data_IF_308555146198
#
_entry.id   IF_308555146198
#
_cell.length_a   1.000
_cell.length_b   1.000
_cell.length_c   1.000
_cell.angle_alpha   90.00
_cell.angle_beta   90.00
_cell.angle_gamma   90.00
#
_symmetry.space_group_name_H-M   'P 1'
#
loop_
_entity.id
_entity.type
_entity.pdbx_description
1 polymer ?
#
# COMPACT_ATOMS: atom_id res chain seq x y z
N UNK A 1 -18.28 41.67 68.11
CA UNK A 1 -18.62 40.54 66.51
C UNK A 1 -17.52 40.29 66.12
N UNK A 2 -16.81 38.73 66.58
CA UNK A 2 -16.07 39.01 65.24
C UNK A 2 -15.60 37.23 65.52
N UNK A 3 -16.02 36.52 66.57
CA UNK A 3 -15.94 34.66 66.91
C UNK A 3 -16.51 34.21 65.95
N UNK A 4 -18.11 33.89 65.29
CA UNK A 4 -18.59 33.33 64.73
C UNK A 4 -18.15 32.66 63.27
N UNK A 5 -17.23 33.48 62.49
CA UNK A 5 -16.71 33.61 60.86
C UNK A 5 -15.64 32.54 60.92
N UNK A 6 -14.36 32.99 62.42
CA UNK A 6 -13.02 32.27 62.33
C UNK A 6 -13.69 30.01 62.59
N UNK A 7 -14.80 30.01 63.10
CA UNK A 7 -14.98 28.49 63.31
C UNK A 7 -15.38 27.37 61.88
N UNK A 8 -15.87 28.62 60.89
CA UNK A 8 -16.79 27.99 59.91
C UNK A 8 -15.64 27.68 58.65
N UNK A 9 -15.06 28.77 59.15
CA UNK A 9 -13.24 28.39 57.67
C UNK A 9 -12.62 27.40 58.08
N UNK A 10 -12.64 27.43 59.59
CA UNK A 10 -11.41 26.16 60.14
C UNK A 10 -12.34 24.67 59.71
N UNK A 11 -13.27 24.60 60.03
CA UNK A 11 -14.29 23.24 59.78
C UNK A 11 -14.10 22.98 58.43
N UNK A 12 -14.44 23.86 57.29
CA UNK A 12 -14.38 23.58 56.26
C UNK A 12 -12.50 23.12 55.20
N UNK A 13 -11.83 23.71 55.93
CA UNK A 13 -10.09 23.54 55.61
C UNK A 13 -9.98 22.36 56.26
N UNK A 14 -10.26 21.83 57.72
CA UNK A 14 -10.40 20.63 57.82
C UNK A 14 -10.90 19.39 57.17
N UNK A 15 -12.22 19.95 56.79
CA UNK A 15 -12.85 18.76 55.82
C UNK A 15 -11.86 18.32 54.33
N UNK A 16 -11.46 19.62 53.99
CA UNK A 16 -10.69 19.73 52.78
C UNK A 16 -9.69 18.64 52.63
N UNK A 17 -8.50 19.29 53.93
CA UNK A 17 -7.79 18.19 54.21
C UNK A 17 -7.65 16.53 54.43
N UNK A 18 -8.92 16.62 55.42
CA UNK A 18 -9.79 15.19 55.09
C UNK A 18 -9.79 14.52 54.13
N UNK A 19 -10.62 14.95 53.48
CA UNK A 19 -10.98 14.20 51.92
C UNK A 19 -9.75 14.50 51.07
N UNK A 20 -8.19 14.70 50.73
CA UNK A 20 -7.50 15.19 50.13
C UNK A 20 -6.51 13.72 50.76
N UNK A 21 -6.67 13.35 51.90
CA UNK A 21 -5.72 12.53 52.70
C UNK A 21 -6.77 11.03 52.35
N UNK A 22 -7.90 10.98 52.85
CA UNK A 22 -8.99 10.06 52.11
C UNK A 22 -8.41 9.57 50.16
N UNK A 23 -8.55 10.65 49.77
CA UNK A 23 -8.47 10.59 48.16
C UNK A 23 -6.56 10.26 47.81
N UNK A 24 -5.94 10.58 48.70
CA UNK A 24 -4.02 10.06 48.72
C UNK A 24 -3.95 8.38 49.02
N UNK A 25 -4.93 7.86 49.70
CA UNK A 25 -5.18 6.42 50.15
C UNK A 25 -5.75 5.76 49.33
N UNK A 26 -6.85 6.14 47.71
CA UNK A 26 -7.70 5.61 46.98
C UNK A 26 -6.95 4.15 46.19
N UNK A 27 -5.25 4.55 46.07
CA UNK A 27 -4.56 3.75 45.10
C UNK A 27 -4.41 2.34 46.13
N UNK A 28 -4.63 2.42 47.36
CA UNK A 28 -5.00 1.19 48.22
C UNK A 28 -5.69 0.31 48.13
N UNK A 29 -7.01 0.88 47.66
CA UNK A 29 -7.96 0.18 47.54
C UNK A 29 -8.60 -0.23 46.28
N UNK A 30 -7.33 -0.05 45.42
CA UNK A 30 -7.51 -0.89 44.12
C UNK A 30 -7.10 -2.44 43.98
N UNK A 31 -8.36 -3.18 44.41
CA UNK A 31 -8.07 -4.85 43.76
C UNK A 31 -7.29 -4.59 42.90
N UNK A 32 -6.74 -6.18 42.58
CA UNK A 32 -5.82 -6.44 41.22
C UNK A 32 -7.10 -6.59 40.28
N UNK A 33 -7.28 -5.48 39.84
CA UNK A 33 -7.84 -6.06 38.41
C UNK A 33 -6.97 -7.28 38.16
N UNK A 34 -7.28 -8.23 37.86
CA UNK A 34 -6.26 -9.51 37.07
C UNK A 34 -6.36 -8.78 35.95
N UNK A 35 -4.96 -7.83 35.66
CA UNK A 35 -4.34 -8.28 34.68
C UNK A 35 -4.38 -9.61 34.13
N UNK A 36 -5.61 -10.07 33.33
CA UNK A 36 -5.36 -11.28 32.81
C UNK A 36 -4.11 -11.00 31.72
N UNK A 37 -3.25 -11.40 32.19
CA UNK A 37 -2.16 -11.70 30.78
C UNK A 37 -2.87 -12.64 30.11
N UNK A 38 -3.07 -12.60 28.70
CA UNK A 38 -3.07 -13.16 27.97
C UNK A 38 -2.11 -14.34 28.44
N UNK A 39 -2.25 -15.41 29.59
CA UNK A 39 -2.04 -16.63 29.57
C UNK A 39 -2.43 -17.56 28.12
N UNK A 40 -1.32 -17.40 27.12
CA UNK A 40 -2.00 -18.02 26.05
C UNK A 40 -2.27 -19.71 26.60
N UNK A 41 -3.57 -19.65 26.78
CA UNK A 41 -3.96 -20.95 27.54
C UNK A 41 -3.94 -21.75 25.68
N UNK A 42 -3.03 -22.58 25.82
CA UNK A 42 -3.02 -23.42 24.80
C UNK A 42 -4.15 -24.20 24.71
N UNK A 43 -5.34 -23.56 23.98
CA UNK A 43 -6.03 -23.98 23.39
C UNK A 43 -5.52 -24.39 22.21
N UNK A 44 -5.15 -26.05 22.36
CA UNK A 44 -5.05 -27.00 21.55
C UNK A 44 -6.70 -26.57 20.72
N UNK A 45 -6.53 -26.15 19.99
CA UNK A 45 -8.08 -26.15 18.52
C UNK A 45 -7.88 -27.52 18.46
N UNK A 46 -9.66 -27.99 19.13
CA UNK A 46 -9.67 -29.36 18.88
C UNK A 46 -10.32 -28.90 16.87
N UNK A 47 -9.17 -30.02 16.76
CA UNK A 47 -8.96 -29.42 14.96
C UNK A 47 -10.01 -30.78 14.44
N UNK A 48 -10.95 -30.47 14.28
CA UNK A 48 -12.41 -31.23 13.75
C UNK A 48 -11.72 -31.92 11.95
N UNK A 49 -11.70 -30.55 11.80
CA UNK A 49 -11.10 -31.04 9.98
C UNK A 49 -9.91 -32.62 9.95
N UNK A 50 -10.10 -33.28 8.92
CA UNK A 50 -8.61 -34.14 8.51
C UNK A 50 -7.54 -33.48 7.94
N UNK A 51 -7.86 -32.29 7.96
CA UNK A 51 -6.56 -31.48 7.47
C UNK A 51 -5.98 -30.56 8.54
N UNK A 52 -4.73 -30.60 8.72
CA UNK A 52 -3.88 -29.40 9.77
C UNK A 52 -3.86 -28.12 9.11
N UNK A 53 -3.49 -27.28 9.63
CA UNK A 53 -3.55 -25.23 8.84
C UNK A 53 -1.56 -25.77 8.93
N UNK A 54 -1.04 -26.61 9.42
CA UNK A 54 0.62 -27.20 8.69
C UNK A 54 0.77 -28.05 7.64
N UNK A 55 -0.37 -28.32 6.78
CA UNK A 55 -0.25 -29.48 5.89
C UNK A 55 -0.92 -29.54 4.65
N UNK A 56 -1.92 -28.50 4.46
CA UNK A 56 -3.34 -28.21 4.03
C UNK A 56 -3.22 -27.30 2.80
N UNK A 57 -3.76 -27.13 1.28
CA UNK A 57 -3.55 -26.36 0.85
C UNK A 57 -4.97 -25.20 1.03
N UNK A 58 -5.51 -24.19 0.96
CA UNK A 58 -6.13 -23.17 1.48
C UNK A 58 -7.56 -24.12 0.35
N UNK A 59 -7.34 -24.53 -0.76
CA UNK A 59 -8.15 -25.09 -2.06
C UNK A 59 -9.04 -26.59 -0.92
N UNK A 60 -8.11 -27.00 -0.41
CA UNK A 60 -8.92 -28.46 0.27
C UNK A 60 -9.86 -28.35 1.22
N UNK A 61 -9.88 -27.25 1.64
CA UNK A 61 -10.82 -26.88 2.59
C UNK A 61 -12.18 -26.32 2.25
N UNK A 62 -12.39 -26.00 0.95
CA UNK A 62 -13.36 -25.22 0.44
C UNK A 62 -14.63 -26.41 0.25
N UNK A 63 -15.81 -25.76 0.51
CA UNK A 63 -17.04 -26.79 1.12
C UNK A 63 -17.07 -27.23 2.52
N UNK A 64 -15.73 -27.58 3.03
CA UNK A 64 -15.53 -27.73 4.28
C UNK A 64 -16.03 -26.99 5.75
N UNK A 65 -16.44 -28.03 7.03
CA UNK A 65 -16.79 -27.43 8.06
C UNK A 65 -15.27 -26.79 8.94
N UNK A 66 -15.14 -25.77 9.57
CA UNK A 66 -14.09 -26.04 10.44
C UNK A 66 -14.78 -24.88 11.52
N UNK A 67 -14.28 -25.47 12.85
CA UNK A 67 -14.48 -24.85 13.64
C UNK A 67 -12.95 -23.92 14.53
N UNK A 68 -13.04 -22.87 14.50
CA UNK A 68 -11.91 -22.25 14.89
C UNK A 68 -11.78 -21.12 15.87
N UNK A 69 -11.48 -20.59 16.97
CA UNK A 69 -11.48 -19.66 17.75
C UNK A 69 -12.95 -19.23 18.14
N UNK A 70 -13.74 -19.82 18.61
CA UNK A 70 -15.24 -19.25 18.97
C UNK A 70 -15.56 -19.80 17.72
N UNK A 71 -15.56 -19.60 16.55
CA UNK A 71 -16.84 -20.09 15.58
C UNK A 71 -16.85 -21.47 15.12
N UNK A 72 -17.68 -21.42 15.43
CA UNK A 72 -18.55 -22.91 15.25
C UNK A 72 -19.24 -22.83 14.12
N UNK A 73 -18.66 -24.45 13.26
CA UNK A 73 -19.35 -24.84 12.25
C UNK A 73 -19.13 -23.78 11.33
N UNK A 74 -18.19 -22.97 11.28
CA UNK A 74 -18.10 -22.36 9.92
C UNK A 74 -17.99 -23.20 8.59
N UNK A 75 -19.00 -22.89 7.43
CA UNK A 75 -18.68 -23.19 5.60
C UNK A 75 -17.31 -22.50 5.54
N UNK A 76 -16.55 -22.77 4.95
CA UNK A 76 -15.62 -22.52 3.98
C UNK A 76 -16.34 -22.46 2.90
N UNK A 77 -16.28 -21.10 2.09
CA UNK A 77 -17.09 -20.47 0.69
C UNK A 77 -16.69 -21.63 -0.26
N UNK A 78 -17.35 -22.56 -0.77
CA UNK A 78 -17.27 -23.51 -1.94
C UNK A 78 -16.58 -22.71 -3.42
N UNK A 79 -16.61 -21.68 -3.40
CA UNK A 79 -16.07 -20.38 -4.22
C UNK A 79 -14.60 -20.46 -3.99
N UNK A 80 -13.89 -20.59 -2.58
CA UNK A 80 -12.82 -20.60 -2.57
C UNK A 80 -11.39 -22.22 -3.15
N UNK A 81 -12.84 -23.11 -3.73
CA UNK A 81 -12.07 -23.80 -4.55
C UNK A 81 -11.54 -23.70 -5.69
N UNK A 82 -11.93 -22.24 -6.49
CA UNK A 82 -12.08 -21.78 -8.07
C UNK A 82 -10.33 -20.75 -8.12
N UNK A 83 -9.77 -21.76 -9.23
CA UNK A 83 -8.65 -21.33 -9.29
C UNK A 83 -9.22 -21.02 -11.33
N UNK A 84 -9.93 -19.73 -11.44
CA UNK A 84 -10.39 -19.41 -12.89
C UNK A 84 -9.07 -18.55 -13.33
N UNK A 85 -7.72 -19.44 -13.94
CA UNK A 85 -6.90 -18.61 -14.85
C UNK A 85 -7.57 -18.37 -16.26
N UNK A 86 -7.49 -16.96 -16.46
CA UNK A 86 -7.55 -16.07 -17.95
C UNK A 86 -6.33 -15.98 -18.10
N UNK A 87 -5.99 -16.50 -20.02
CA UNK A 87 -5.26 -15.90 -20.38
C UNK A 87 -5.78 -15.11 -21.36
N UNK A 88 -5.28 -13.86 -21.82
CA UNK A 88 -5.45 -13.25 -23.22
C UNK A 88 -4.44 -12.25 -23.37
N UNK A 89 -4.29 -12.07 -24.76
CA UNK A 89 -3.08 -11.23 -25.44
C UNK A 89 -4.50 -10.26 -25.66
N UNK A 90 -3.29 -9.03 -24.82
CA UNK A 90 -4.11 -7.35 -25.11
C UNK A 90 -3.51 -6.56 -25.84
N UNK A 91 -2.33 -6.73 -25.76
CA UNK A 91 -1.10 -6.39 -27.14
C UNK A 91 -0.25 -7.00 -27.87
N UNK A 92 0.08 -7.24 -28.99
CA UNK A 92 0.53 -7.84 -29.62
C UNK A 92 1.77 -7.14 -30.80
N UNK A 93 2.87 -6.88 -30.65
CA UNK A 93 3.68 -5.74 -31.32
C UNK A 93 4.70 -6.33 -31.78
N UNK A 94 5.11 -6.18 -33.11
CA UNK A 94 6.33 -6.43 -33.99
C UNK A 94 7.44 -5.82 -34.12
N UNK A 95 7.56 -4.68 -33.35
CA UNK A 95 7.84 -3.44 -33.56
C UNK A 95 8.50 -3.42 -32.53
N UNK A 96 8.12 -3.22 -31.37
CA UNK A 96 8.33 -3.23 -29.70
C UNK A 96 8.69 -4.41 -29.02
N UNK A 97 9.72 -4.82 -28.23
CA UNK A 97 9.59 -5.74 -27.37
C UNK A 97 9.11 -5.16 -26.10
N UNK A 98 8.74 -5.91 -25.22
CA UNK A 98 7.41 -5.20 -24.18
C UNK A 98 8.54 -6.10 -22.85
N UNK A 99 8.47 -4.83 -22.01
CA UNK A 99 8.96 -5.35 -20.35
C UNK A 99 7.90 -6.04 -19.65
N UNK A 100 7.91 -6.44 -18.15
CA UNK A 100 6.61 -6.90 -17.96
C UNK A 100 5.84 -5.72 -17.26
N UNK A 101 4.63 -5.66 -17.56
CA UNK A 101 3.71 -4.90 -17.14
C UNK A 101 3.39 -4.55 -15.36
N UNK A 102 2.96 -3.47 -15.52
CA UNK A 102 2.40 -3.22 -13.86
C UNK A 102 1.03 -3.00 -14.40
N UNK A 103 0.14 -2.95 -13.46
CA UNK A 103 -1.58 -3.00 -13.37
C UNK A 103 -1.88 -2.61 -12.18
N UNK A 104 -2.87 -1.31 -12.34
CA UNK A 104 -3.96 -0.73 -11.26
C UNK A 104 -5.20 -1.18 -11.52
N UNK A 105 -6.28 -2.01 -11.11
CA UNK A 105 -7.46 -1.68 -11.38
C UNK A 105 -8.42 -0.90 -9.99
N UNK A 106 -9.10 -0.49 -11.00
CA UNK A 106 -10.14 1.06 -10.56
C UNK A 106 -11.99 0.49 -10.23
N UNK A 107 -12.00 0.84 -8.95
CA UNK A 107 -13.06 0.74 -9.07
C UNK A 107 -14.71 0.71 -10.01
N UNK A 108 -13.61 1.61 -11.57
CA UNK A 108 -14.50 1.99 -12.28
C UNK A 108 -14.58 0.64 -13.52
N UNK A 109 -13.99 -0.59 -13.40
CA UNK A 109 -13.98 -1.78 -14.12
C UNK A 109 -13.23 -0.97 -15.49
N UNK A 110 -12.30 -0.53 -14.31
CA UNK A 110 -10.93 -0.64 -15.64
C UNK A 110 -9.80 -0.93 -14.88
N UNK A 111 -8.92 -1.57 -16.21
CA UNK A 111 -7.10 -2.47 -16.06
C UNK A 111 -6.65 -0.96 -16.35
N UNK A 112 -5.93 -0.34 -15.77
CA UNK A 112 -4.68 0.06 -15.73
C UNK A 112 -3.21 -0.14 -15.94
N UNK A 113 -2.81 -0.23 -17.33
CA UNK A 113 -1.24 -1.22 -17.52
C UNK A 113 -0.07 0.40 -18.17
N UNK A 114 0.72 0.05 -17.37
CA UNK A 114 2.41 0.27 -17.91
C UNK A 114 3.29 -0.67 -18.33
N UNK A 115 3.94 -0.30 -19.26
CA UNK A 115 4.93 -0.92 -19.84
C UNK A 115 6.03 -0.03 -20.32
N UNK A 116 7.63 -0.47 -20.22
CA UNK A 116 8.65 0.12 -21.02
C UNK A 116 9.03 -1.26 -21.89
N UNK A 117 9.61 -0.65 -22.90
CA UNK A 117 9.94 -1.36 -24.13
C UNK A 117 12.22 -1.36 -24.27
N UNK A 118 12.43 -2.40 -24.60
CA UNK A 118 13.64 -2.34 -25.47
C UNK A 118 14.38 -1.38 -26.09
N UNK A 119 13.22 -0.84 -27.13
CA UNK A 119 12.91 0.14 -28.23
C UNK A 119 13.09 1.81 -27.26
N UNK A 120 12.95 1.74 -26.28
CA UNK A 120 12.83 2.94 -25.35
C UNK A 120 11.49 3.48 -24.78
N UNK A 121 10.09 3.37 -25.89
CA UNK A 121 9.05 4.19 -25.30
C UNK A 121 8.66 3.53 -23.66
N UNK A 122 7.92 4.52 -23.35
CA UNK A 122 7.15 3.33 -22.25
C UNK A 122 5.58 4.14 -22.34
N UNK A 123 5.22 3.10 -22.76
CA UNK A 123 3.39 3.18 -22.53
C UNK A 123 2.63 2.73 -21.71
N UNK A 124 1.05 3.66 -21.84
CA UNK A 124 0.05 3.18 -20.83
C UNK A 124 -1.02 3.03 -21.68
N UNK A 125 -1.81 1.74 -21.39
CA UNK A 125 -3.39 1.37 -21.77
C UNK A 125 -4.26 1.56 -20.78
N UNK A 126 -5.33 1.72 -21.36
CA UNK A 126 -6.74 1.36 -20.15
C UNK A 126 -7.19 0.33 -20.78
N UNK A 127 -7.86 -0.62 -20.32
CA UNK A 127 -8.44 -1.72 -20.90
C UNK A 127 -10.06 -1.88 -20.22
N UNK A 128 -10.95 -2.33 -20.62
CA UNK A 128 -12.38 -2.23 -19.69
C UNK A 128 -12.86 -3.67 -20.46
N UNK A 129 -13.36 -4.34 -19.53
CA UNK A 129 -14.05 -6.14 -20.03
C UNK A 129 -14.94 -5.89 -21.10
N UNK A 130 -15.55 -4.81 -21.54
CA UNK A 130 -15.73 -4.72 -22.58
C UNK A 130 -15.14 -4.98 -24.27
N UNK A 131 -13.93 -5.15 -23.63
CA UNK A 131 -12.93 -5.56 -24.90
C UNK A 131 -12.16 -3.89 -25.44
N UNK A 132 -12.29 -3.13 -24.68
CA UNK A 132 -12.02 -2.23 -25.33
C UNK A 132 -10.90 -1.93 -24.97
N UNK A 133 -9.36 -1.23 -25.83
CA UNK A 133 -8.17 -1.05 -25.29
C UNK A 133 -7.66 -0.10 -26.09
N UNK A 134 -7.37 1.45 -24.84
CA UNK A 134 -6.54 2.45 -25.44
C UNK A 134 -5.47 2.67 -24.96
N UNK A 135 -3.93 2.96 -25.90
CA UNK A 135 -2.92 2.90 -25.85
C UNK A 135 -2.33 4.39 -25.66
N UNK A 136 -1.67 4.74 -25.05
CA UNK A 136 -0.55 5.96 -24.97
C UNK A 136 0.78 6.30 -24.90
N UNK A 137 1.20 6.88 -25.48
CA UNK A 137 3.16 6.79 -24.68
C UNK A 137 3.32 7.79 -24.01
N UNK A 138 3.78 7.79 -23.03
CA UNK A 138 4.21 8.01 -22.14
C UNK A 138 4.97 9.10 -22.07
N UNK A 139 6.57 8.37 -22.59
CA UNK A 139 7.53 8.96 -22.94
C UNK A 139 8.28 8.05 -23.42
N UNK A 140 9.57 8.69 -24.40
CA UNK A 140 10.60 7.92 -24.91
C UNK A 140 12.06 8.02 -24.31
N UNK A 141 12.68 7.00 -24.08
CA UNK A 141 13.81 6.78 -22.63
C UNK A 141 14.95 6.18 -23.59
N UNK A 142 15.88 6.16 -23.21
CA UNK A 142 17.20 5.70 -24.33
C UNK A 142 17.06 4.06 -24.41
N UNK A 143 16.92 3.87 -25.56
CA UNK A 143 16.76 1.84 -25.81
C UNK A 143 17.70 1.79 -25.36
N UNK A 144 17.42 0.25 -24.61
CA UNK A 144 18.17 -0.82 -23.47
C UNK A 144 17.91 -1.99 -24.28
N UNK A 145 19.03 -2.77 -24.62
CA UNK A 145 19.27 -4.00 -25.56
C UNK A 145 19.36 -4.99 -24.35
N UNK A 146 18.85 -4.76 -22.94
CA UNK A 146 19.01 -5.52 -21.81
C UNK A 146 17.52 -6.73 -21.85
N UNK A 147 17.81 -7.97 -21.28
CA UNK A 147 16.68 -8.36 -21.36
C UNK A 147 15.77 -8.15 -20.07
N UNK A 148 16.42 -7.70 -19.17
CA UNK A 148 15.58 -7.17 -18.23
C UNK A 148 15.64 -5.86 -17.92
N UNK A 149 14.41 -5.38 -18.06
CA UNK A 149 14.44 -3.43 -18.10
C UNK A 149 13.87 -3.57 -17.07
N UNK A 150 13.77 -2.29 -16.60
CA UNK A 150 13.38 -1.96 -15.17
C UNK A 150 11.47 -1.38 -15.42
N UNK A 151 10.44 -2.74 -14.58
CA UNK A 151 9.41 -2.19 -15.08
C UNK A 151 8.72 -0.70 -14.63
N UNK A 152 8.01 -0.18 -15.12
CA UNK A 152 7.22 0.85 -14.76
C UNK A 152 6.46 0.47 -13.91
N UNK A 153 6.15 1.52 -13.05
CA UNK A 153 4.84 1.45 -11.69
C UNK A 153 3.82 2.30 -12.31
N UNK A 154 2.44 2.30 -11.91
CA UNK A 154 1.45 3.03 -12.62
C UNK A 154 0.72 2.90 -11.36
N UNK A 155 -0.16 4.49 -10.78
CA UNK A 155 -1.03 4.58 -10.44
C UNK A 155 -2.16 5.63 -10.98
N UNK A 156 -3.04 5.34 -10.01
CA UNK A 156 -4.22 6.03 -10.81
C UNK A 156 -5.05 6.58 -9.50
N UNK A 157 -4.99 8.09 -9.98
CA UNK A 157 -5.68 9.37 -9.19
C UNK A 157 -7.48 8.52 -9.00
N UNK A 158 -7.89 9.31 -7.93
CA UNK A 158 -9.39 9.26 -7.56
C UNK A 158 -10.20 9.69 -9.16
N UNK A 159 -9.27 10.31 -10.16
CA UNK A 159 -10.22 11.14 -10.79
C UNK A 159 -9.70 10.12 -12.30
N UNK A 160 -9.20 9.14 -12.18
CA UNK A 160 -8.83 8.59 -13.16
C UNK A 160 -7.91 9.31 -14.12
N UNK A 161 -7.19 9.59 -13.43
CA UNK A 161 -5.86 10.04 -14.10
C UNK A 161 -4.09 8.81 -14.16
N UNK A 162 -3.68 8.68 -14.84
CA UNK A 162 -2.78 7.67 -14.85
C UNK A 162 -1.55 8.54 -14.27
N UNK A 163 -0.50 8.06 -13.76
CA UNK A 163 0.81 8.25 -12.97
C UNK A 163 1.58 7.11 -14.01
N UNK A 164 2.29 7.05 -14.19
CA UNK A 164 4.15 6.02 -13.84
C UNK A 164 4.90 6.48 -13.83
N UNK A 165 5.48 6.03 -12.96
CA UNK A 165 6.98 5.95 -12.52
C UNK A 165 7.72 5.13 -13.52
N UNK A 166 8.68 5.33 -13.65
CA UNK A 166 10.03 4.39 -14.71
C UNK A 166 11.35 4.97 -14.89
N UNK A 167 12.00 4.39 -14.99
CA UNK A 167 13.51 4.34 -15.50
C UNK A 167 13.85 5.02 -16.91
N UNK A 168 14.82 5.92 -16.72
CA UNK A 168 15.64 6.40 -18.02
C UNK A 168 16.86 6.36 -17.95
N UNK A 169 17.19 4.70 -18.07
CA UNK A 169 19.03 5.11 -18.21
C UNK A 169 19.17 4.75 -16.44
N UNK A 170 19.79 5.57 -15.74
CA UNK A 170 20.34 5.54 -14.56
C UNK A 170 19.39 6.73 -13.92
N UNK A 171 18.33 7.35 -14.17
CA UNK A 171 17.41 8.39 -14.06
C UNK A 171 16.33 7.89 -13.56
N UNK A 172 15.54 8.43 -12.43
CA UNK A 172 14.34 8.18 -12.44
C UNK A 172 13.11 9.38 -12.38
N UNK A 173 11.97 8.89 -13.30
CA UNK A 173 11.38 10.00 -13.89
C UNK A 173 9.70 9.83 -13.79
N UNK A 174 9.28 10.43 -13.57
CA UNK A 174 7.77 10.48 -13.22
C UNK A 174 6.93 11.49 -14.31
N UNK A 175 5.67 10.65 -14.83
CA UNK A 175 4.60 10.83 -16.46
C UNK A 175 3.84 10.95 -15.59
N UNK A 176 2.90 12.47 -15.89
CA UNK A 176 1.52 12.60 -14.95
C UNK A 176 0.98 12.82 -16.35
N UNK A 177 -0.41 12.03 -16.72
CA UNK A 177 -1.39 12.97 -17.81
C UNK A 177 -2.31 13.67 -17.41
N UNK A 178 -2.42 14.77 -18.07
CA UNK A 178 -3.28 15.94 -18.46
C UNK A 178 -4.54 15.93 -19.18
N UNK A 179 -5.52 16.25 -19.00
CA UNK A 179 -6.72 15.76 -19.72
C UNK A 179 -6.41 17.30 -20.18
N UNK A 180 -7.63 17.67 -21.93
CA UNK A 180 -8.09 18.65 -22.43
C UNK A 180 -8.30 19.48 -21.47
N UNK A 181 -7.74 21.13 -21.57
CA UNK A 181 -8.45 21.72 -20.73
C UNK A 181 -7.93 23.71 -21.19
N UNK A 182 -8.48 24.73 -20.61
CA UNK A 182 -7.97 26.24 -20.72
C UNK A 182 -6.45 26.37 -20.79
N UNK A 183 -6.04 25.30 -20.30
CA UNK A 183 -4.03 25.25 -20.41
C UNK A 183 -3.99 24.28 -21.12
N UNK A 184 -4.16 23.60 -21.82
CA UNK A 184 -4.09 22.36 -22.50
C UNK A 184 -4.89 22.57 -23.67
N UNK A 185 -5.09 23.50 -24.60
CA UNK A 185 -6.46 23.51 -25.56
C UNK A 185 -6.26 23.04 -27.02
N UNK A 186 -5.58 22.67 -27.34
CA UNK A 186 -5.04 21.56 -28.15
C UNK A 186 -4.95 20.01 -27.70
N UNK A 187 -5.29 20.03 -26.48
CA UNK A 187 -5.59 18.14 -26.46
C UNK A 187 -4.98 17.99 -24.97
N UNK A 188 -5.18 16.89 -24.60
CA UNK A 188 -4.47 15.80 -23.92
C UNK A 188 -3.18 15.70 -24.04
N UNK A 189 -2.18 15.36 -22.93
CA UNK A 189 -0.94 15.70 -23.01
C UNK A 189 -0.36 14.46 -21.92
N UNK A 190 0.99 14.07 -21.71
CA UNK A 190 1.86 13.61 -20.94
C UNK A 190 2.65 15.05 -20.56
N UNK A 191 3.01 14.82 -18.96
CA UNK A 191 4.11 15.50 -18.27
C UNK A 191 5.19 14.97 -17.84
N UNK A 192 6.28 14.63 -18.70
CA UNK A 192 7.18 13.61 -17.72
C UNK A 192 8.73 14.62 -17.53
N UNK A 193 9.08 14.21 -15.98
CA UNK A 193 10.26 14.88 -15.37
C UNK A 193 11.03 13.84 -14.99
N UNK A 194 12.58 13.88 -14.98
CA UNK A 194 13.37 13.77 -14.30
C UNK A 194 13.40 14.24 -12.82
N UNK A 195 12.93 13.10 -11.89
CA UNK A 195 12.80 13.29 -10.74
C UNK A 195 13.93 13.17 -9.62
N UNK A 196 14.83 12.19 -9.78
CA UNK A 196 15.97 11.62 -9.07
C UNK A 196 17.11 11.53 -10.43
N UNK A 197 18.00 11.72 -10.25
CA UNK A 197 19.34 11.54 -11.58
C UNK A 197 20.63 10.72 -10.72
N UNK A 198 20.59 9.50 -11.51
CA UNK A 198 22.29 9.03 -11.00
C UNK A 198 21.69 7.83 -10.24
N UNK A 199 20.56 7.18 -9.84
CA UNK A 199 20.12 6.34 -9.09
C UNK A 199 19.65 4.76 -9.66
N UNK A 200 20.01 4.75 -10.38
CA UNK A 200 20.02 3.08 -10.80
C UNK A 200 18.90 2.01 -10.51
N UNK A 201 17.59 2.43 -10.56
CA UNK A 201 16.55 2.10 -10.19
C UNK A 201 16.86 0.53 -10.81
N UNK A 202 16.75 -0.21 -9.83
CA UNK A 202 16.29 -1.87 -10.55
C UNK A 202 14.34 -2.28 -10.83
N UNK A 203 13.71 -1.72 -9.67
CA UNK A 203 12.89 -2.54 -9.59
C UNK A 203 11.81 -0.87 -9.31
N UNK A 204 10.39 -0.98 -9.14
CA UNK A 204 9.58 0.83 -8.77
C UNK A 204 8.17 -0.49 -8.65
N UNK A 205 7.23 0.55 -7.29
CA UNK A 205 5.82 0.20 -7.24
C UNK A 205 5.27 2.19 -6.93
N UNK A 206 4.56 2.23 -7.43
CA UNK A 206 3.83 3.38 -7.17
C UNK A 206 2.50 3.21 -6.71
N UNK A 207 2.05 4.48 -5.64
CA UNK A 207 0.27 4.28 -5.46
C UNK A 207 0.36 5.63 -4.97
N UNK A 208 -0.39 5.72 -4.80
CA UNK A 208 -1.24 7.63 -4.84
C UNK A 208 -2.44 7.79 -3.55
N UNK A 209 -1.86 8.68 -2.89
CA UNK A 209 -2.39 8.78 -1.46
C UNK A 209 -3.65 9.46 -1.77
N UNK A 210 -4.41 9.55 -0.68
CA UNK A 210 -5.99 10.02 -1.05
C UNK A 210 -6.16 11.53 -0.82
N UNK A 211 -4.87 12.02 -0.73
CA UNK A 211 -4.56 13.81 -1.88
C UNK A 211 -4.34 13.88 -3.10
N UNK A 212 -4.20 12.99 -4.18
CA UNK A 212 -3.63 12.83 -5.45
C UNK A 212 -2.66 12.89 -5.40
N UNK A 213 -1.65 13.01 -4.81
CA UNK A 213 -0.40 12.60 -4.33
C UNK A 213 0.70 11.59 -4.65
N UNK A 214 1.54 11.54 -5.32
CA UNK A 214 2.43 10.40 -5.63
C UNK A 214 3.23 9.75 -4.62
N UNK A 215 2.97 8.46 -4.49
CA UNK A 215 4.17 7.67 -3.33
C UNK A 215 4.77 6.51 -3.60
N UNK A 216 5.71 6.77 -3.80
CA UNK A 216 6.76 5.37 -4.69
C UNK A 216 7.68 4.76 -3.60
N UNK A 217 8.02 3.71 -4.62
CA UNK A 217 9.20 2.67 -3.96
C UNK A 217 10.24 2.77 -5.13
N UNK A 218 11.53 2.70 -5.12
CA UNK A 218 12.73 2.25 -5.49
C UNK A 218 13.54 1.68 -5.01
N UNK A 219 13.87 0.01 -5.82
CA UNK A 219 15.03 -0.32 -5.23
C UNK A 219 16.11 -0.55 -6.13
N UNK A 220 17.21 0.24 -5.62
CA UNK A 220 18.73 0.38 -6.48
C UNK A 220 19.31 -0.56 -7.20
N UNK A 221 19.97 -0.70 -7.94
CA UNK A 221 20.82 -1.64 -8.38
C UNK A 221 22.39 -2.48 -7.15
N UNK A 222 22.13 -1.80 -5.97
CA UNK A 222 22.71 -2.04 -4.71
C UNK A 222 21.78 -3.07 -3.75
N UNK A 223 21.06 -3.12 -4.13
CA UNK A 223 19.39 -3.68 -3.60
C UNK A 223 18.69 -2.76 -2.18
N UNK A 224 19.27 -1.54 -2.11
CA UNK A 224 18.83 -0.59 -1.25
C UNK A 224 17.29 0.05 -1.68
N UNK A 225 16.37 0.27 -0.84
CA UNK A 225 15.00 0.34 -0.80
C UNK A 225 14.91 1.62 -0.29
N UNK A 226 14.42 2.35 -1.31
CA UNK A 226 14.13 3.79 -1.18
C UNK A 226 12.67 4.24 -1.32
N UNK A 227 12.25 4.95 -0.53
CA UNK A 227 10.60 5.77 -0.62
C UNK A 227 10.88 6.97 -1.79
N UNK A 228 10.12 7.17 -2.48
CA UNK A 228 10.08 8.44 -3.22
C UNK A 228 8.95 8.81 -3.62
N UNK A 229 8.46 10.77 -3.32
CA UNK A 229 7.14 11.16 -3.08
C UNK A 229 7.12 12.42 -3.09
N UNK A 230 5.97 12.57 -3.45
CA UNK A 230 6.13 14.09 -4.52
C UNK A 230 5.39 14.50 -3.30
N UNK A 231 5.56 16.08 -2.73
CA UNK A 231 4.72 16.92 -1.59
C UNK A 231 3.94 17.75 -2.37
N UNK A 232 3.57 17.63 -3.22
CA UNK A 232 2.52 19.09 -4.08
C UNK A 232 3.24 19.96 -4.75
N UNK A 233 4.84 20.11 -4.39
CA UNK A 233 5.91 21.37 -4.59
C UNK A 233 7.03 20.66 -5.12
N UNK A 234 7.47 19.44 -4.49
CA UNK A 234 8.93 19.44 -5.13
C UNK A 234 8.95 17.47 -4.68
N UNK A 235 9.62 16.96 -5.16
CA UNK A 235 9.84 15.26 -4.80
C UNK A 235 11.41 15.18 -3.81
N UNK A 236 10.97 14.58 -2.81
CA UNK A 236 11.86 13.81 -1.98
C UNK A 236 11.96 12.22 -1.95
N UNK A 237 13.71 11.98 -1.92
CA UNK A 237 13.87 10.52 -1.47
C UNK A 237 14.31 10.33 0.36
N UNK A 238 13.87 8.78 0.56
CA UNK A 238 14.20 8.88 1.99
C UNK A 238 14.76 7.16 2.01
N UNK A 239 16.11 6.73 2.42
CA UNK A 239 16.54 5.28 2.78
C UNK A 239 15.46 4.69 3.57
N UNK A 240 14.97 3.79 3.12
CA UNK A 240 14.27 2.57 4.07
C UNK A 240 15.09 1.64 4.56
N UNK A 241 15.70 1.08 3.84
CA UNK A 241 16.68 -0.17 4.00
C UNK A 241 17.87 -0.31 3.40
N UNK A 242 19.02 -0.48 3.90
CA UNK A 242 20.15 -0.85 2.78
C UNK A 242 20.28 -1.62 2.25
N UNK A 243 19.66 -2.92 2.46
CA UNK A 243 19.42 -3.62 1.45
C UNK A 243 20.31 -4.96 1.77
N UNK A 244 20.60 -6.10 1.11
CA UNK A 244 19.90 -6.47 -0.08
C UNK A 244 18.54 -6.88 -0.16
N UNK A 245 17.48 -5.69 -0.61
CA UNK A 245 16.14 -6.03 -0.53
C UNK A 245 16.12 -7.06 -1.75
N UNK A 246 15.00 -7.93 -1.60
CA UNK A 246 15.04 -8.78 -2.91
C UNK A 246 13.74 -7.77 -4.07
N UNK A 247 13.50 -8.25 -5.29
CA UNK A 247 13.24 -7.47 -6.60
C UNK A 247 11.89 -7.44 -6.39
N UNK A 248 10.80 -8.29 -5.65
CA UNK A 248 9.53 -8.41 -5.00
C UNK A 248 9.53 -7.05 -3.95
N UNK A 249 8.77 -6.43 -3.92
CA UNK A 249 8.28 -5.62 -3.14
C UNK A 249 6.84 -5.38 -3.07
N UNK A 250 5.79 -4.95 -2.53
CA UNK A 250 4.19 -4.71 -2.38
C UNK A 250 4.49 -3.21 -2.03
N UNK A 251 3.61 -2.33 -2.17
CA UNK A 251 3.42 -0.91 -1.59
C UNK A 251 1.96 -0.78 -1.96
N UNK A 252 1.43 -0.12 -1.06
CA UNK A 252 -0.49 -0.19 -0.69
C UNK A 252 -0.30 0.74 0.25
N UNK A 253 -1.35 1.83 -0.10
CA UNK A 253 -1.84 3.13 0.49
C UNK A 253 -3.26 2.48 1.34
N UNK A 254 -3.28 2.08 2.12
CA UNK A 254 -5.18 1.99 2.87
C UNK A 254 -6.24 3.53 2.75
N UNK A 255 -6.56 3.27 3.16
CA UNK A 255 -8.07 3.93 3.28
C UNK A 255 -8.29 4.99 4.19
N UNK A 256 -7.19 4.76 5.35
CA UNK A 256 -6.56 5.75 6.64
C UNK A 256 -5.61 7.02 5.95
N UNK A 257 -4.71 6.42 4.74
CA UNK A 257 -4.07 6.87 4.46
C UNK A 257 -2.62 6.37 5.06
N UNK A 258 -2.32 5.04 5.85
CA UNK A 258 -1.25 4.46 5.78
C UNK A 258 -0.42 3.71 4.87
N UNK A 259 0.65 3.73 5.15
CA UNK A 259 1.22 3.28 3.82
C UNK A 259 1.90 1.74 4.63
N UNK A 260 1.58 0.49 3.43
CA UNK A 260 1.83 -0.51 3.92
C UNK A 260 3.19 -1.13 2.66
N UNK A 261 4.39 -1.50 3.10
CA UNK A 261 5.06 -1.69 2.55
C UNK A 261 5.52 -3.25 2.96
N UNK A 262 5.36 -4.32 1.72
CA UNK A 262 5.76 -5.78 1.90
C UNK A 262 7.24 -5.74 0.92
N UNK A 263 8.42 -6.61 1.52
CA UNK A 263 9.66 -6.79 0.89
C UNK A 263 10.15 -8.57 1.42
N UNK A 264 11.26 -8.92 0.77
CA UNK A 264 12.07 -10.16 1.09
C UNK A 264 13.26 -9.55 1.28
N UNK A 265 14.36 -9.93 1.80
CA UNK A 265 15.89 -10.04 1.93
C UNK A 265 16.23 -11.07 1.50
#
# INVERSE_FOLDING_TARGET
MSDAFSRKTLAKSVLVVLTFLLASWSPMLALPTEISLLEEADITPQKSSMYTATSGYGHDFAGTTLTFDGMVNAVVKEESMFDYWHSQELNNSTIENHGTPDLKLTRHDREHYCWSTEEGPVRTAVHRPSGAWTSSLVDTVASSNSSTLVDCAIGITANELPRVLYADGPDLKMGRYARESATYYDGPRWHTRTIMENVNATHLALDITSEGLEWGLMRTDSGALHQVNFSGAYWTSYLLDRGPVGEDFELEIDDQGVIHILYTR
#
